data_IF_921328223143
#
_entry.id   IF_921328223143
#
_cell.length_a   1.000
_cell.length_b   1.000
_cell.length_c   1.000
_cell.angle_alpha   90.00
_cell.angle_beta   90.00
_cell.angle_gamma   90.00
#
_symmetry.space_group_name_H-M   'P 1'
#
loop_
_entity.id
_entity.type
_entity.pdbx_description
1 polymer ?
#
# COMPACT_ATOMS: atom_id res chain seq x y z
N UNK A 1 12.10 1.91 -17.34
CA UNK A 1 11.20 2.06 -16.67
C UNK A 1 11.36 1.54 -15.56
N UNK A 2 10.73 2.63 -13.75
CA UNK A 2 10.63 1.67 -12.52
C UNK A 2 11.33 1.69 -11.97
N UNK A 3 12.76 1.33 -12.22
CA UNK A 3 13.28 1.03 -10.87
C UNK A 3 14.59 1.57 -11.61
N UNK A 4 15.17 3.13 -11.01
CA UNK A 4 16.00 4.29 -11.17
C UNK A 4 17.51 3.16 -10.56
N UNK A 5 17.71 2.30 -8.92
CA UNK A 5 18.23 2.66 -8.76
C UNK A 5 18.85 1.23 -8.20
N UNK A 6 19.73 0.20 -8.09
CA UNK A 6 19.80 -1.36 -7.36
C UNK A 6 19.09 -0.73 -6.04
N UNK A 7 19.32 -0.31 -5.02
CA UNK A 7 18.62 0.03 -3.98
C UNK A 7 17.24 -0.19 -3.94
N UNK A 8 16.57 0.98 -5.59
CA UNK A 8 15.41 1.03 -5.12
C UNK A 8 14.65 -0.30 -5.86
N UNK A 9 15.61 -1.20 -6.44
CA UNK A 9 15.12 -2.65 -6.95
C UNK A 9 15.25 -3.59 -5.57
N UNK A 10 16.21 -3.15 -4.15
CA UNK A 10 16.38 -4.42 -3.66
C UNK A 10 15.05 -3.55 -2.53
N UNK A 11 14.45 -2.58 -2.33
CA UNK A 11 13.51 -2.28 -1.44
C UNK A 11 12.04 -2.49 -2.38
N UNK A 12 12.06 -2.56 -3.39
CA UNK A 12 11.00 -2.88 -4.40
C UNK A 12 10.58 -4.31 -4.13
N UNK A 13 12.03 -5.64 -4.42
CA UNK A 13 11.64 -6.58 -3.82
C UNK A 13 11.73 -7.31 -2.59
N UNK A 14 12.22 -6.50 -1.53
CA UNK A 14 11.48 -6.47 0.19
C UNK A 14 10.56 -6.24 0.17
N UNK A 15 9.76 -4.79 -0.25
CA UNK A 15 8.31 -5.13 -0.12
C UNK A 15 7.44 -6.55 -0.17
N UNK A 16 7.87 -6.39 -2.08
CA UNK A 16 6.50 -7.67 -2.95
C UNK A 16 6.77 -8.62 -1.81
N UNK A 17 7.88 -9.53 -1.59
CA UNK A 17 8.45 -10.52 -0.96
C UNK A 17 7.48 -10.65 0.48
N UNK A 18 7.59 -9.54 1.11
CA UNK A 18 6.89 -8.93 2.52
C UNK A 18 5.69 -9.21 2.44
N UNK A 19 5.14 -9.00 1.26
CA UNK A 19 3.40 -8.71 1.19
C UNK A 19 3.00 -10.12 0.87
N UNK A 20 3.55 -10.73 -0.18
CA UNK A 20 3.21 -12.37 -0.26
C UNK A 20 3.19 -13.21 1.08
N UNK A 21 4.33 -13.14 1.83
CA UNK A 21 4.82 -13.31 3.31
C UNK A 21 3.19 -13.21 4.05
N UNK A 22 2.95 -12.16 4.10
CA UNK A 22 1.42 -11.26 4.95
C UNK A 22 0.78 -11.69 4.27
N UNK A 23 0.36 -12.19 3.14
CA UNK A 23 -0.97 -12.62 2.50
C UNK A 23 -1.08 -14.29 2.88
N UNK A 24 0.19 -14.87 2.86
CA UNK A 24 0.49 -16.49 3.23
C UNK A 24 0.42 -16.68 4.73
N UNK A 25 0.45 -16.25 5.40
CA UNK A 25 0.11 -16.02 6.88
C UNK A 25 -1.63 -15.47 7.51
N UNK A 26 -1.29 -14.58 6.75
CA UNK A 26 -3.25 -14.47 6.30
C UNK A 26 -4.09 -15.56 6.11
N UNK A 27 -4.01 -16.28 5.26
CA UNK A 27 -4.23 -17.63 4.32
C UNK A 27 -4.28 -18.71 5.71
N UNK A 28 -3.13 -18.71 6.32
CA UNK A 28 -2.48 -19.66 7.32
C UNK A 28 -3.58 -19.62 8.62
N UNK A 29 -3.79 -18.41 9.28
CA UNK A 29 -5.04 -18.15 9.79
C UNK A 29 -6.01 -18.40 9.45
N UNK A 30 -6.66 -18.12 8.54
CA UNK A 30 -7.98 -18.69 8.28
C UNK A 30 -7.96 -20.56 8.36
N UNK A 31 -6.92 -20.68 7.48
CA UNK A 31 -6.65 -22.56 7.33
C UNK A 31 -6.64 -23.01 8.98
N UNK A 32 -6.19 -22.57 9.64
CA UNK A 32 -6.19 -23.12 11.09
C UNK A 32 -7.69 -22.62 11.99
N UNK A 33 -7.93 -21.41 11.80
CA UNK A 33 -9.33 -20.69 13.05
C UNK A 33 -10.63 -21.73 12.23
N UNK A 34 -10.27 -21.76 10.86
CA UNK A 34 -11.85 -22.69 10.44
C UNK A 34 -11.92 -23.41 9.94
N UNK A 35 -13.58 -24.29 10.21
CA UNK A 35 -13.70 -25.72 10.01
C UNK A 35 -13.38 -26.80 9.15
N UNK A 36 -13.23 -25.86 7.84
CA UNK A 36 -13.14 -26.22 6.48
C UNK A 36 -12.12 -25.84 5.59
N UNK A 37 -11.39 -25.80 4.58
CA UNK A 37 -10.77 -25.13 3.34
C UNK A 37 -11.59 -24.55 2.85
N UNK A 38 -13.03 -24.99 2.30
CA UNK A 38 -13.76 -24.40 1.69
C UNK A 38 -14.18 -23.02 2.32
N UNK A 39 -14.71 -23.40 3.91
CA UNK A 39 -15.03 -21.94 4.03
C UNK A 39 -13.98 -21.59 4.35
N UNK A 40 -12.73 -21.33 4.78
CA UNK A 40 -11.59 -20.50 4.98
C UNK A 40 -11.44 -19.90 3.25
N UNK A 41 -11.16 -20.57 2.48
CA UNK A 41 -11.18 -19.97 0.90
C UNK A 41 -12.30 -18.69 0.67
N UNK A 42 -13.35 -19.10 0.89
CA UNK A 42 -14.53 -18.01 0.91
C UNK A 42 -14.69 -17.01 1.97
N UNK A 43 -14.23 -17.24 3.13
CA UNK A 43 -14.04 -16.20 4.08
C UNK A 43 -12.48 -15.53 3.60
N UNK A 44 -11.40 -16.00 3.06
CA UNK A 44 -10.62 -15.68 2.47
C UNK A 44 -10.57 -14.46 1.05
N UNK A 45 -11.35 -15.16 0.47
CA UNK A 45 -12.16 -14.24 -0.98
C UNK A 45 -12.66 -12.89 -0.14
N UNK A 46 -13.55 -12.72 0.64
CA UNK A 46 -14.32 -11.89 1.18
C UNK A 46 -13.71 -11.09 1.62
N UNK A 47 -12.31 -11.21 2.77
CA UNK A 47 -11.51 -10.28 3.47
C UNK A 47 -10.86 -9.73 2.51
N UNK A 48 -10.01 -10.46 1.51
CA UNK A 48 -8.97 -9.75 1.07
C UNK A 48 -9.75 -8.71 -0.57
N UNK A 49 -11.09 -9.03 -0.14
CA UNK A 49 -12.28 -8.02 -1.30
C UNK A 49 -12.22 -6.78 -0.25
N UNK A 50 -12.81 -6.73 1.06
CA UNK A 50 -13.05 -5.86 2.04
C UNK A 50 -11.52 -4.85 1.65
N UNK A 51 -10.72 -5.84 2.39
CA UNK A 51 -8.99 -4.90 2.23
C UNK A 51 -8.65 -4.26 0.71
N UNK A 52 -8.51 -4.60 -0.13
CA UNK A 52 -8.98 -4.14 -1.45
C UNK A 52 -9.59 -2.94 -1.59
N UNK A 53 -10.83 -3.02 -1.17
CA UNK A 53 -11.37 -1.84 -1.19
C UNK A 53 -10.68 -0.78 -0.56
N UNK A 54 -10.60 -1.06 0.76
CA UNK A 54 -9.59 -0.12 1.66
C UNK A 54 -8.13 -0.12 1.29
N UNK A 55 -7.91 -0.24 0.73
CA UNK A 55 -6.27 -0.50 0.38
C UNK A 55 -5.87 1.29 0.15
N UNK A 56 -6.91 1.96 -0.31
CA UNK A 56 -6.58 3.43 -0.64
C UNK A 56 -6.60 3.75 -1.77
N UNK A 57 -6.37 2.98 -2.47
CA UNK A 57 -6.33 3.15 -4.23
C UNK A 57 -7.46 3.43 -5.08
N UNK A 58 -8.72 3.18 -5.23
CA UNK A 58 -10.00 3.17 -5.18
C UNK A 58 -11.27 2.44 -4.66
N UNK A 59 -11.49 2.91 -3.97
CA UNK A 59 -11.61 4.63 -3.45
C UNK A 59 -9.57 5.61 -3.42
N UNK A 60 -9.27 6.47 -3.88
CA UNK A 60 -8.14 6.94 -3.14
C UNK A 60 -8.26 7.33 -1.75
N UNK A 61 -7.15 6.90 -1.00
CA UNK A 61 -7.01 7.35 0.37
C UNK A 61 -7.43 8.35 0.73
N UNK A 62 -7.73 9.72 0.34
CA UNK A 62 -8.20 10.95 0.80
C UNK A 62 -9.91 11.25 0.76
N UNK A 63 -10.51 10.42 -0.39
CA UNK A 63 -11.65 10.11 -0.44
C UNK A 63 -12.62 9.09 0.16
N UNK A 64 -11.57 8.19 1.71
CA UNK A 64 -12.66 7.65 2.61
C UNK A 64 -12.85 8.20 3.64
N UNK A 65 -14.44 8.04 3.62
CA UNK A 65 -14.71 8.82 4.61
C UNK A 65 -14.26 8.76 5.97
N UNK A 66 -14.51 9.31 6.62
CA UNK A 66 -13.44 9.54 8.31
C UNK A 66 -14.46 8.47 9.57
N UNK A 67 -15.83 7.94 8.97
CA UNK A 67 -16.05 7.11 9.33
C UNK A 67 -15.82 5.53 9.40
N UNK A 68 -14.98 5.46 8.25
CA UNK A 68 -14.70 4.14 7.69
C UNK A 68 -12.70 4.26 7.62
N UNK A 69 -12.35 5.14 8.25
CA UNK A 69 -10.97 5.12 8.20
C UNK A 69 -10.31 4.88 9.06
N UNK A 70 -10.51 3.78 10.03
CA UNK A 70 -10.01 2.60 10.82
C UNK A 70 -9.83 1.41 9.96
N UNK A 71 -10.97 1.46 8.95
CA UNK A 71 -11.04 0.23 8.14
C UNK A 71 -9.48 0.35 6.84
N UNK A 72 -9.32 1.55 6.46
CA UNK A 72 -8.13 1.34 5.94
C UNK A 72 -6.58 2.09 6.56
N UNK A 73 -7.01 1.65 7.79
CA UNK A 73 -5.97 1.79 8.73
C UNK A 73 -5.74 0.43 9.18
N UNK A 74 -6.15 -0.86 9.38
CA UNK A 74 -6.38 -1.63 9.83
C UNK A 74 -5.88 -2.87 8.52
N UNK A 75 -6.05 -2.19 7.45
CA UNK A 75 -5.92 -3.04 6.16
C UNK A 75 -4.36 -3.16 5.84
N UNK A 76 -4.21 -4.76 6.07
CA UNK A 76 -2.32 -4.74 5.85
C UNK A 76 -2.39 -4.54 4.33
N UNK A 77 -2.59 -4.51 3.62
CA UNK A 77 -2.44 -4.41 2.17
C UNK A 77 -2.06 -2.83 1.86
N UNK A 78 -2.53 -2.11 2.34
CA UNK A 78 -2.19 -0.51 2.00
C UNK A 78 -1.15 -0.18 2.59
N UNK A 79 -0.14 -0.75 3.48
CA UNK A 79 0.91 -0.17 3.69
C UNK A 79 2.12 -0.36 2.68
N UNK A 80 2.15 -1.65 2.03
CA UNK A 80 2.90 -2.47 1.19
C UNK A 80 2.30 -1.93 -0.25
N UNK A 81 0.99 -1.50 -0.52
CA UNK A 81 0.72 -0.49 -1.67
C UNK A 81 1.80 0.76 -1.32
N UNK A 82 1.56 1.51 -0.50
CA UNK A 82 1.98 2.74 -0.02
C UNK A 82 3.51 2.95 0.03
N UNK A 83 4.33 1.73 -0.04
CA UNK A 83 5.89 1.54 0.00
C UNK A 83 5.92 1.45 -1.41
N UNK A 84 5.29 0.30 -2.33
CA UNK A 84 5.38 0.36 -3.53
C UNK A 84 5.18 1.86 -4.07
N UNK A 85 4.16 2.25 -4.50
CA UNK A 85 3.87 3.34 -4.95
C UNK A 85 5.21 4.43 -4.54
N UNK A 86 4.95 4.82 -3.22
CA UNK A 86 6.19 5.84 -3.10
C UNK A 86 8.00 5.15 -3.53
N UNK A 87 8.01 4.12 -3.21
CA UNK A 87 9.72 3.48 -3.92
C UNK A 87 9.68 4.26 -5.42
N UNK A 88 8.70 3.97 -5.98
CA UNK A 88 8.71 4.14 -7.74
C UNK A 88 8.55 5.97 -8.22
N UNK A 89 7.15 6.81 -7.06
CA UNK A 89 6.98 7.14 -8.05
C UNK A 89 6.41 8.42 -6.83
N UNK A 90 7.17 8.68 -5.81
CA UNK A 90 7.21 9.76 -4.23
C UNK A 90 8.79 9.98 -4.20
N UNK A 91 9.75 9.53 -4.78
CA UNK A 91 11.36 9.91 -4.88
C UNK A 91 11.57 11.08 -5.77
N UNK A 92 11.69 12.36 -5.15
CA UNK A 92 11.66 13.67 -5.82
C UNK A 92 13.01 14.35 -4.69
N UNK A 93 14.04 14.37 -4.85
CA UNK A 93 15.04 15.09 -3.86
C UNK A 93 14.54 16.87 -3.56
N UNK A 94 14.25 17.09 -4.75
CA UNK A 94 14.53 18.42 -4.99
C UNK A 94 13.27 18.62 -5.85
N UNK A 95 12.34 19.41 -5.13
CA UNK A 95 10.88 19.61 -6.13
C UNK A 95 11.15 20.60 -7.55
N UNK A 96 10.57 20.71 -8.69
CA UNK A 96 10.49 21.85 -9.66
C UNK A 96 9.61 22.37 -9.21
N UNK A 97 9.78 23.83 -10.04
CA UNK A 97 9.09 24.92 -9.48
C UNK A 97 8.55 25.17 -10.14
N UNK A 98 6.98 25.57 -10.33
CA UNK A 98 5.86 26.11 -11.65
C UNK A 98 6.22 27.34 -11.81
N UNK A 99 6.39 27.77 -13.16
CA UNK A 99 6.63 29.44 -13.51
C UNK A 99 5.39 29.43 -13.74
N UNK A 100 4.49 30.62 -13.26
CA UNK A 100 3.15 31.05 -13.74
C UNK A 100 3.48 32.32 -15.22
N UNK A 101 4.72 33.30 -14.96
CA UNK A 101 4.73 33.53 -16.41
C UNK A 101 4.77 33.03 -17.69
N UNK A 102 5.86 31.69 -17.81
CA UNK A 102 6.03 31.00 -18.50
C UNK A 102 4.98 29.53 -18.95
N UNK A 103 3.83 29.48 -17.60
CA UNK A 103 2.99 27.97 -17.66
C UNK A 103 3.91 27.23 -18.18
N UNK A 104 4.86 26.71 -16.97
CA UNK A 104 5.92 25.30 -17.09
C UNK A 104 6.69 25.80 -16.22
N UNK A 105 7.35 23.81 -15.75
CA UNK A 105 7.39 23.74 -14.78
C UNK A 105 9.33 23.86 -15.03
N UNK A 106 9.99 24.43 -14.39
CA UNK A 106 11.61 25.06 -14.28
C UNK A 106 12.01 23.70 -13.39
N UNK A 107 13.34 23.59 -13.76
CA UNK A 107 14.50 22.86 -13.19
C UNK A 107 13.82 21.06 -12.38
N UNK A 108 13.15 20.54 -13.71
CA UNK A 108 12.51 19.12 -14.05
C UNK A 108 13.84 18.08 -13.86
N UNK A 109 13.64 17.67 -12.95
CA UNK A 109 14.87 16.34 -13.33
C UNK A 109 14.04 15.20 -13.88
N UNK A 110 15.00 13.77 -13.90
CA UNK A 110 14.85 13.13 -14.52
C UNK A 110 13.72 11.87 -13.83
N UNK A 111 14.01 12.07 -12.79
CA UNK A 111 13.39 10.99 -12.14
C UNK A 111 11.80 11.17 -11.75
N UNK A 112 10.90 9.75 -12.45
CA UNK A 112 9.65 9.66 -12.40
C UNK A 112 8.50 10.78 -11.56
N UNK A 113 9.21 10.70 -10.70
CA UNK A 113 8.67 11.83 -9.16
C UNK A 113 8.27 13.21 -9.54
N UNK A 114 9.36 13.58 -10.29
CA UNK A 114 9.66 15.02 -10.28
C UNK A 114 8.95 15.55 -11.44
N UNK A 115 8.80 14.57 -12.57
CA UNK A 115 7.93 14.72 -13.75
C UNK A 115 6.55 15.66 -13.84
N UNK A 116 6.49 16.59 -14.41
CA UNK A 116 5.07 17.29 -14.42
C UNK A 116 3.40 16.50 -14.66
N UNK A 117 2.57 16.17 -14.01
CA UNK A 117 1.79 14.99 -14.36
C UNK A 117 0.98 15.68 -15.77
N UNK A 118 1.23 15.07 -16.64
CA UNK A 118 0.43 15.35 -18.30
C UNK A 118 -0.86 15.09 -18.37
N UNK A 119 -1.93 15.59 -18.99
CA UNK A 119 -3.15 15.45 -19.21
C UNK A 119 -4.42 15.07 -18.12
N UNK A 120 -4.00 16.31 -17.14
CA UNK A 120 -4.63 16.73 -16.18
C UNK A 120 -6.19 17.25 -16.36
N UNK A 121 -6.92 16.68 -15.64
CA UNK A 121 -8.48 17.39 -15.81
C UNK A 121 -8.22 18.89 -15.47
N UNK A 122 -9.02 20.04 -16.03
CA UNK A 122 -8.97 21.12 -15.30
C UNK A 122 -9.19 21.41 -14.01
N UNK A 123 -9.70 20.55 -13.46
CA UNK A 123 -10.18 20.40 -11.68
C UNK A 123 -9.18 20.14 -10.84
N UNK A 124 -7.93 19.64 -11.54
CA UNK A 124 -6.32 19.14 -10.69
C UNK A 124 -5.26 20.17 -11.03
N UNK A 125 -5.33 21.28 -10.64
CA UNK A 125 -4.35 22.28 -11.12
C UNK A 125 -2.92 21.75 -11.16
N UNK A 126 -2.11 22.53 -11.85
CA UNK A 126 -0.49 22.06 -12.40
C UNK A 126 0.00 21.56 -10.88
N UNK A 127 0.19 19.86 -11.04
CA UNK A 127 0.97 19.15 -10.35
C UNK A 127 2.03 18.20 -10.39
N UNK A 128 3.15 17.42 -9.85
CA UNK A 128 3.84 16.62 -10.20
C UNK A 128 3.23 15.27 -10.06
N UNK A 129 3.91 14.01 -10.61
CA UNK A 129 3.63 13.04 -10.20
C UNK A 129 3.81 12.75 -8.72
N UNK A 130 4.60 12.99 -7.99
CA UNK A 130 4.82 12.97 -6.67
C UNK A 130 3.93 13.95 -5.84
N UNK A 131 3.18 15.11 -6.46
CA UNK A 131 2.49 15.77 -5.73
C UNK A 131 0.60 15.26 -6.00
N UNK A 132 0.81 14.48 -7.21
CA UNK A 132 -0.77 13.97 -7.02
C UNK A 132 -0.65 12.80 -6.30
N UNK A 133 0.16 11.97 -6.29
CA UNK A 133 0.18 10.70 -5.05
C UNK A 133 -0.07 11.00 -3.89
N UNK A 134 0.43 12.07 -3.28
CA UNK A 134 0.58 12.81 -1.67
C UNK A 134 -0.70 12.86 -1.70
N UNK A 135 -1.50 14.03 -2.89
CA UNK A 135 -2.92 14.79 -2.45
C UNK A 135 -3.78 13.64 -3.10
N UNK A 136 -3.92 12.77 -3.81
CA UNK A 136 -4.49 12.34 -4.19
C UNK A 136 -4.98 10.53 -3.54
N UNK A 137 -3.42 9.94 -3.17
CA UNK A 137 -3.46 8.70 -2.68
C UNK A 137 -3.50 8.95 -0.92
N UNK A 138 -2.81 9.83 -0.93
CA UNK A 138 -1.96 10.31 0.36
C UNK A 138 -0.91 9.52 0.88
N UNK A 139 -0.10 8.85 -0.10
CA UNK A 139 1.09 8.50 -0.15
C UNK A 139 2.37 9.41 -0.39
N UNK A 140 3.19 9.31 0.80
CA UNK A 140 4.43 10.16 0.88
C UNK A 140 5.23 9.16 0.90
N UNK A 141 6.55 9.71 0.47
CA UNK A 141 8.33 8.85 0.38
C UNK A 141 8.45 8.93 1.72
N UNK A 142 8.42 10.06 2.70
CA UNK A 142 8.99 10.05 3.93
C UNK A 142 8.43 8.96 4.88
N UNK A 143 6.82 8.66 4.67
CA UNK A 143 6.07 7.83 5.22
C UNK A 143 6.84 5.92 5.23
N UNK A 144 7.24 5.97 4.64
CA UNK A 144 8.11 4.80 3.49
C UNK A 144 8.69 3.51 4.71
N UNK A 145 9.32 4.08 5.41
CA UNK A 145 9.79 3.07 6.78
C UNK A 145 8.84 3.37 7.86
N UNK A 146 7.94 4.06 7.98
CA UNK A 146 6.93 3.53 9.17
C UNK A 146 6.00 2.83 8.66
N UNK A 147 5.40 2.73 7.31
CA UNK A 147 4.80 1.66 6.34
C UNK A 147 5.58 0.03 6.22
N UNK A 148 6.82 0.51 6.47
CA UNK A 148 7.55 -0.78 6.69
C UNK A 148 7.47 -1.43 8.02
N UNK A 149 7.64 -0.74 9.30
CA UNK A 149 7.33 -0.87 10.22
C UNK A 149 5.92 -1.48 10.68
N UNK A 150 4.88 -1.13 9.96
CA UNK A 150 3.51 -1.26 9.71
C UNK A 150 3.20 -2.77 9.28
N UNK A 151 4.01 -3.13 8.55
CA UNK A 151 3.99 -4.28 7.41
C UNK A 151 4.58 -5.80 8.25
N UNK A 152 5.52 -5.45 9.48
CA UNK A 152 6.27 -6.23 10.55
C UNK A 152 5.14 -6.57 11.50
N UNK A 153 4.77 -5.45 11.91
CA UNK A 153 2.88 -5.74 12.95
C UNK A 153 2.84 -6.68 12.54
N UNK A 154 1.93 -6.21 11.34
CA UNK A 154 0.83 -7.60 11.10
C UNK A 154 1.63 -8.58 10.60
N UNK A 155 2.72 -8.93 9.76
CA UNK A 155 3.25 -10.05 10.02
C UNK A 155 3.65 -11.09 11.48
N UNK A 156 3.57 -9.79 12.51
CA UNK A 156 3.86 -10.88 13.83
C UNK A 156 2.58 -11.20 14.22
N UNK A 157 1.04 -10.22 14.04
CA UNK A 157 -0.03 -10.38 14.52
C UNK A 157 -0.84 -11.55 13.64
N UNK A 158 -0.73 -11.82 12.31
CA UNK A 158 -0.81 -12.89 11.78
C UNK A 158 -0.62 -13.87 12.33
N UNK A 159 0.68 -14.09 12.28
CA UNK A 159 1.62 -14.97 12.86
C UNK A 159 0.57 -15.39 14.40
N UNK A 160 1.05 -14.86 14.82
CA UNK A 160 0.76 -15.27 16.79
C UNK A 160 -0.67 -15.43 16.80
N UNK A 161 -1.82 -15.01 15.41
CA UNK A 161 -3.00 -15.42 15.56
C UNK A 161 -3.20 -16.87 15.13
N UNK A 162 -2.72 -17.05 14.30
CA UNK A 162 -2.39 -18.68 13.66
C UNK A 162 -1.56 -19.35 14.70
N UNK A 163 -0.91 -19.29 15.09
CA UNK A 163 -0.16 -20.27 16.74
C UNK A 163 -1.15 -20.31 17.86
N UNK A 164 -1.75 -19.49 17.79
CA UNK A 164 -2.85 -19.44 18.68
C UNK A 164 -4.39 -20.10 18.31
N UNK A 165 -4.76 -19.72 17.59
CA UNK A 165 -5.98 -21.19 16.65
C UNK A 165 -4.94 -22.46 16.27
N UNK A 166 -3.87 -22.34 16.21
CA UNK A 166 -3.87 -24.00 16.28
C UNK A 166 -3.62 -24.70 17.55
N UNK A 167 -3.21 -23.82 18.34
CA UNK A 167 -3.27 -24.64 19.85
C UNK A 167 -4.74 -24.80 20.57
N UNK A 168 -5.18 -24.12 20.55
CA UNK A 168 -6.99 -23.67 21.24
C UNK A 168 -8.21 -24.13 20.26
N UNK A 169 -8.33 -24.14 18.80
CA UNK A 169 -8.93 -24.56 18.13
C UNK A 169 -8.38 -26.13 17.34
N UNK A 170 -9.58 -26.85 17.83
CA UNK A 170 -9.50 -28.28 16.83
C UNK A 170 -10.77 -28.58 16.33
N UNK A 171 -10.49 -28.97 15.10
CA UNK A 171 -11.81 -29.39 14.34
C UNK A 171 -11.35 -30.65 14.31
N UNK A 172 -10.62 -31.15 15.10
CA UNK A 172 -10.83 -32.74 14.22
C UNK A 172 -11.53 -33.63 15.46
N UNK A 173 -12.44 -32.84 16.67
CA UNK A 173 -13.60 -33.75 17.59
C UNK A 173 -14.72 -33.95 17.10
N UNK A 174 -14.66 -33.97 15.94
CA UNK A 174 -16.18 -34.41 15.77
C UNK A 174 -16.27 -35.29 15.75
#
# INVERSE_FOLDING_TARGET
MGVGSFGTAVLYWINVSLFVLMQTYLGQLFIYALPSVEVAAIVGVLINAIFLLFAGFNPPAGSIPDSYQWLYHITPQRYSLSILVSILFGNCPVDPTYDEAAQKYINVRSELACQPLQNTPLAIGHTTVKGYVADVFNIKYDDMWSNFGYVFIFLAVFRLLSLLALRYINHQKR
#
